data_IF_751808803062
#
_entry.id   IF_751808803062
#
_cell.length_a   1.000
_cell.length_b   1.000
_cell.length_c   1.000
_cell.angle_alpha   90.00
_cell.angle_beta   90.00
_cell.angle_gamma   90.00
#
_symmetry.space_group_name_H-M   'P 1'
#
loop_
_entity.id
_entity.type
_entity.pdbx_description
1 polymer ?
#
# COMPACT_ATOMS: atom_id res chain seq x y z
N UNK A 1 7.46 -0.53 -16.22
CA UNK A 1 6.17 -0.50 -15.15
C UNK A 1 5.20 -0.47 -15.91
N UNK A 2 3.86 -0.98 -15.13
CA UNK A 2 2.47 -0.04 -15.63
C UNK A 2 2.48 0.71 -14.26
N UNK A 3 0.96 1.41 -14.32
CA UNK A 3 0.43 1.97 -13.48
C UNK A 3 -0.79 1.48 -12.98
N UNK A 4 -1.71 1.08 -12.02
CA UNK A 4 -2.85 0.61 -11.68
C UNK A 4 -3.34 2.18 -10.98
N UNK A 5 -4.21 2.74 -11.38
CA UNK A 5 -4.56 4.58 -10.84
C UNK A 5 -6.06 4.73 -10.98
N UNK A 6 -6.37 5.45 -9.91
CA UNK A 6 -7.80 6.28 -10.06
C UNK A 6 -9.11 5.41 -10.63
N UNK A 7 -8.53 4.07 -9.46
CA UNK A 7 -9.75 3.03 -9.24
C UNK A 7 -10.47 3.09 -8.00
N UNK A 8 -11.75 2.79 -7.99
CA UNK A 8 -12.91 2.37 -6.63
C UNK A 8 -13.03 1.11 -6.47
N UNK A 9 -12.22 0.83 -5.27
CA UNK A 9 -12.60 -0.87 -4.44
C UNK A 9 -13.64 -0.84 -3.48
N UNK A 10 -14.48 -1.17 -3.58
CA UNK A 10 -15.15 -1.34 -2.47
C UNK A 10 -16.24 -2.54 -2.18
N UNK A 11 -16.23 -3.45 -0.87
CA UNK A 11 -17.39 -4.48 -0.54
C UNK A 11 -18.52 -3.91 -1.03
N UNK A 12 -19.10 -5.00 -1.74
CA UNK A 12 -20.76 -4.60 -2.18
C UNK A 12 -20.89 -5.46 -0.70
N UNK A 13 -22.56 -4.64 -0.49
CA UNK A 13 -22.66 -4.79 0.75
C UNK A 13 -23.73 -5.99 1.71
N UNK A 14 -23.99 -6.39 0.21
CA UNK A 14 -24.72 -8.11 0.90
C UNK A 14 -23.78 -8.60 -0.01
N UNK A 15 -22.79 -8.83 0.04
CA UNK A 15 -21.61 -9.66 -0.22
C UNK A 15 -21.67 -10.78 0.67
N UNK A 16 -20.80 -12.36 0.40
CA UNK A 16 -20.96 -13.12 1.01
C UNK A 16 -19.76 -12.90 2.09
N UNK A 17 -19.77 -13.48 3.26
CA UNK A 17 -18.90 -13.54 4.34
C UNK A 17 -17.44 -14.44 3.73
N UNK A 18 -16.96 -13.39 3.54
CA UNK A 18 -15.49 -13.57 2.95
C UNK A 18 -14.28 -12.55 3.26
N UNK A 19 -12.76 -13.06 2.55
CA UNK A 19 -12.12 -12.02 2.43
C UNK A 19 -12.64 -11.59 1.07
N UNK A 20 -12.12 -10.26 1.35
CA UNK A 20 -12.31 -8.79 -0.22
C UNK A 20 -11.13 -8.41 -0.60
N UNK A 21 -10.29 -8.27 -1.23
CA UNK A 21 -9.09 -7.82 -1.94
C UNK A 21 -9.88 -6.31 -2.44
N UNK A 22 -8.55 -5.32 -2.97
CA UNK A 22 -8.95 -4.65 -3.75
C UNK A 22 -7.39 -5.24 -4.85
N UNK A 23 -6.16 -4.74 -4.39
CA UNK A 23 -5.47 -5.16 -5.82
C UNK A 23 -4.51 -6.16 -4.90
N UNK A 24 -3.97 -6.96 -5.59
CA UNK A 24 -3.25 -7.95 -5.29
C UNK A 24 -1.92 -8.04 -6.31
N UNK A 25 -0.69 -8.01 -5.53
CA UNK A 25 0.27 -8.46 -6.38
C UNK A 25 1.14 -9.53 -6.29
N UNK A 26 1.13 -10.48 -7.09
CA UNK A 26 1.79 -11.72 -6.94
C UNK A 26 2.67 -11.96 -7.45
N UNK A 27 4.27 -12.37 -7.01
CA UNK A 27 5.25 -12.87 -8.34
C UNK A 27 5.49 -12.15 -9.27
N UNK A 28 5.79 -10.73 -9.17
CA UNK A 28 5.49 -9.68 -10.72
C UNK A 28 7.41 -9.89 -10.52
N UNK A 29 7.98 -9.19 -9.85
CA UNK A 29 9.11 -9.17 -9.63
C UNK A 29 10.13 -8.06 -10.46
N UNK A 30 8.59 -6.84 -10.87
CA UNK A 30 9.26 -5.53 -11.40
C UNK A 30 8.55 -4.81 -10.91
N UNK A 31 9.07 -3.52 -11.41
CA UNK A 31 8.81 -1.96 -11.04
C UNK A 31 7.25 -1.39 -11.15
N UNK A 32 6.29 -1.59 -10.90
CA UNK A 32 5.26 -1.17 -11.08
C UNK A 32 4.95 -0.20 -10.05
N UNK A 33 3.73 0.54 -10.10
CA UNK A 33 2.54 1.84 -9.63
C UNK A 33 1.06 1.17 -9.03
N UNK A 34 0.94 1.54 -7.89
CA UNK A 34 -0.66 0.98 -7.31
C UNK A 34 -0.72 2.80 -7.14
N UNK A 35 -1.49 3.50 -7.19
CA UNK A 35 -1.36 5.35 -7.58
C UNK A 35 -3.06 5.32 -7.70
N UNK A 36 -3.09 6.62 -6.46
CA UNK A 36 -4.13 6.97 -6.42
C UNK A 36 -5.42 6.50 -6.62
N UNK A 37 -5.66 5.37 -5.65
CA UNK A 37 -7.21 4.28 -5.78
C UNK A 37 -7.62 4.54 -4.76
N UNK A 38 -9.01 4.83 -4.49
CA UNK A 38 -9.53 4.51 -3.47
C UNK A 38 -10.41 3.31 -3.05
N UNK A 39 -9.97 2.77 -1.92
CA UNK A 39 -10.31 1.72 -1.28
C UNK A 39 -10.99 1.65 0.15
N UNK A 40 -12.39 0.92 0.06
CA UNK A 40 -13.18 0.84 1.38
C UNK A 40 -14.06 0.03 1.36
N UNK A 41 -13.62 -0.59 2.88
CA UNK A 41 -14.65 -1.71 3.42
C UNK A 41 -14.15 -3.45 3.24
N UNK A 42 -12.64 -2.91 2.93
CA UNK A 42 -12.39 -4.26 2.08
C UNK A 42 -11.39 -5.48 3.38
N UNK A 43 -11.25 -6.57 3.28
CA UNK A 43 -10.34 -6.78 4.11
C UNK A 43 -8.71 -6.48 3.75
N UNK A 44 -8.31 -6.95 2.73
CA UNK A 44 -7.05 -6.43 2.04
C UNK A 44 -7.10 -5.15 1.06
N UNK A 45 -6.75 -4.13 1.41
CA UNK A 45 -7.01 -2.78 0.05
C UNK A 45 -5.96 -3.44 -0.63
N UNK A 46 -4.67 -3.61 -0.39
CA UNK A 46 -3.34 -3.84 -0.93
C UNK A 46 -2.86 -5.16 -0.51
N UNK A 47 -2.79 -6.02 -1.37
CA UNK A 47 -2.10 -7.52 -0.90
C UNK A 47 -1.07 -8.11 -1.52
N UNK A 48 0.23 -7.91 -1.30
CA UNK A 48 1.06 -8.50 -1.60
C UNK A 48 1.74 -9.56 -1.17
N UNK A 49 1.79 -10.43 -2.09
CA UNK A 49 2.21 -12.16 -1.88
C UNK A 49 2.97 -12.60 -2.46
N UNK A 50 4.16 -13.92 -2.28
CA UNK A 50 5.64 -13.81 -2.91
C UNK A 50 6.30 -12.68 -3.30
N UNK A 51 7.40 -13.38 -4.59
CA UNK A 51 8.29 -12.15 -4.43
C UNK A 51 7.86 -11.03 -5.71
N UNK A 52 7.61 -9.85 -5.19
CA UNK A 52 7.71 -8.49 -5.53
C UNK A 52 8.64 -8.01 -5.85
N UNK A 53 10.25 -8.42 -5.81
CA UNK A 53 10.77 -7.60 -5.81
C UNK A 53 11.88 -7.73 -7.05
N UNK A 54 12.53 -6.95 -7.74
CA UNK A 54 14.03 -7.49 -8.77
C UNK A 54 14.72 -8.60 -8.42
N UNK A 55 16.00 -7.66 -9.19
CA UNK A 55 17.21 -8.57 -8.53
C UNK A 55 17.71 -7.67 -7.10
N UNK A 56 17.47 -6.29 -6.89
CA UNK A 56 17.41 -6.05 -5.67
C UNK A 56 16.63 -5.78 -4.98
N UNK A 57 16.66 -5.08 -3.64
CA UNK A 57 15.09 -4.93 -3.06
C UNK A 57 14.90 -3.19 -3.51
N UNK A 58 15.60 -2.71 -3.96
CA UNK A 58 15.21 -1.39 -4.81
C UNK A 58 14.53 -1.59 -5.72
N UNK A 59 14.07 -2.56 -6.29
CA UNK A 59 13.09 -2.61 -7.42
C UNK A 59 11.27 -3.41 -7.07
N UNK A 60 10.36 -2.88 -7.20
CA UNK A 60 9.27 -3.69 -6.89
C UNK A 60 8.00 -2.47 -7.10
N UNK A 61 7.12 -3.09 -6.16
CA UNK A 61 5.41 -2.01 -6.72
C UNK A 61 5.60 -1.19 -5.55
N UNK A 62 5.68 0.17 -5.98
CA UNK A 62 5.16 1.31 -4.98
C UNK A 62 3.77 1.21 -4.85
N UNK A 63 3.67 2.16 -3.66
CA UNK A 63 2.10 2.67 -3.32
C UNK A 63 2.26 3.82 -3.07
N UNK A 64 1.44 4.90 -3.64
CA UNK A 64 1.54 5.80 -3.79
C UNK A 64 -0.50 6.37 -3.44
N UNK A 65 -0.20 8.15 -2.83
CA UNK A 65 -1.73 8.66 -3.33
C UNK A 65 -2.96 7.65 -2.62
N UNK A 66 -2.55 6.44 -2.12
CA UNK A 66 -4.03 5.58 -2.61
C UNK A 66 -4.85 6.07 -1.15
N UNK A 67 -6.13 6.08 -1.04
CA UNK A 67 -6.96 6.67 -0.16
C UNK A 67 -7.89 5.22 0.67
N UNK A 68 -7.35 5.48 1.69
CA UNK A 68 -7.59 3.83 2.23
C UNK A 68 -8.91 3.83 3.88
N UNK A 69 -9.84 3.97 3.43
CA UNK A 69 -11.02 3.90 4.69
C UNK A 69 -12.04 2.29 5.37
N UNK A 70 -11.58 2.16 6.30
CA UNK A 70 -12.80 0.81 6.84
C UNK A 70 -12.31 -0.39 6.12
N UNK A 71 -11.18 -0.51 5.91
CA UNK A 71 -10.29 -1.66 5.72
C UNK A 71 -10.02 -2.52 7.05
N UNK A 72 -10.00 -3.99 6.81
CA UNK A 72 -8.87 -4.63 8.06
C UNK A 72 -7.63 -4.25 7.80
N UNK A 73 -6.93 -4.16 6.34
CA UNK A 73 -5.76 -3.66 6.55
C UNK A 73 -5.70 -2.99 5.25
N UNK A 74 -4.75 -1.85 5.06
CA UNK A 74 -4.44 -1.40 4.14
C UNK A 74 -3.46 -1.67 2.97
N UNK A 75 -2.39 -1.60 3.92
CA UNK A 75 -1.00 -2.63 3.18
C UNK A 75 -0.74 -3.79 3.53
N UNK A 76 -0.37 -4.99 2.85
CA UNK A 76 -0.52 -6.35 3.48
C UNK A 76 0.40 -7.05 3.01
N UNK A 77 1.93 -6.93 3.34
CA UNK A 77 2.67 -7.99 2.96
C UNK A 77 2.48 -9.38 3.16
N UNK A 78 2.37 -10.35 2.72
CA UNK A 78 2.41 -11.83 3.40
C UNK A 78 3.84 -12.46 4.30
N UNK A 79 3.70 -13.26 5.26
CA UNK A 79 4.13 -13.66 6.32
C UNK A 79 4.85 -14.62 5.15
N UNK A 80 6.16 -14.57 5.51
CA UNK A 80 6.90 -15.74 4.60
C UNK A 80 7.11 -17.47 5.46
N UNK A 81 6.77 -17.03 6.88
CA UNK A 81 6.90 -17.69 7.77
C UNK A 81 5.38 -18.71 7.19
N UNK A 82 4.01 -18.08 7.17
CA UNK A 82 3.23 -18.78 7.43
C UNK A 82 2.35 -19.54 6.23
N UNK A 83 3.06 -19.11 4.62
CA UNK A 83 2.85 -19.96 3.42
C UNK A 83 3.56 -20.67 2.65
N UNK A 84 4.80 -21.00 3.23
CA UNK A 84 5.53 -21.55 3.09
C UNK A 84 6.50 -20.91 1.28
N UNK A 85 5.78 -19.49 1.63
CA UNK A 85 6.80 -18.77 0.30
C UNK A 85 8.05 -18.29 0.57
N UNK A 86 8.86 -18.80 -0.13
CA UNK A 86 9.98 -18.70 0.60
C UNK A 86 10.51 -17.18 0.26
N UNK A 87 9.68 -16.54 -0.77
CA UNK A 87 10.35 -14.51 -0.68
C UNK A 87 9.20 -14.05 -0.63
N UNK A 88 8.37 -13.56 0.17
CA UNK A 88 7.44 -12.65 0.40
C UNK A 88 8.06 -11.18 0.41
N UNK A 89 7.21 -10.44 -0.05
CA UNK A 89 8.09 -9.01 -0.20
C UNK A 89 7.72 -7.93 -1.31
N UNK A 90 8.04 -6.73 -1.38
CA UNK A 90 7.79 -5.32 -2.07
C UNK A 90 9.38 -4.59 -1.93
N UNK A 91 9.08 -3.55 -3.16
CA UNK A 91 9.99 -2.48 -2.93
C UNK A 91 10.48 -2.06 -1.25
N UNK A 92 11.63 -1.82 -0.88
CA UNK A 92 11.89 -1.44 0.29
C UNK A 92 12.12 -0.05 0.81
N UNK A 93 11.46 0.68 -0.28
CA UNK A 93 11.48 2.23 0.19
C UNK A 93 10.17 2.75 -0.92
N UNK A 94 9.12 3.31 0.01
CA UNK A 94 7.69 3.71 -0.38
C UNK A 94 8.30 5.14 -0.03
N UNK A 95 8.32 5.39 -1.04
CA UNK A 95 9.07 7.02 -0.79
C UNK A 95 10.48 6.92 -0.72
N UNK A 96 11.04 9.01 -0.53
CA UNK A 96 12.48 8.86 -0.35
C UNK A 96 12.09 10.25 0.37
N UNK A 97 13.52 10.44 0.85
CA UNK A 97 13.68 12.00 1.24
C UNK A 97 13.10 13.17 0.87
N UNK A 98 12.63 12.81 -0.70
CA UNK A 98 12.35 14.03 -1.17
C UNK A 98 10.71 13.81 -1.96
N UNK A 99 10.72 12.77 -1.86
CA UNK A 99 9.03 12.60 -2.10
C UNK A 99 8.01 11.46 -1.03
N UNK A 100 7.27 11.87 -0.39
CA UNK A 100 6.16 10.96 0.39
C UNK A 100 5.39 10.29 -0.24
N UNK A 101 4.92 8.74 0.17
CA UNK A 101 4.15 8.12 -0.35
C UNK A 101 2.82 8.79 -0.46
N UNK A 102 2.01 9.55 0.06
CA UNK A 102 0.78 10.43 0.17
C UNK A 102 -0.27 9.25 -0.08
N UNK A 103 0.28 7.92 0.76
CA UNK A 103 -1.27 7.43 0.93
C UNK A 103 -1.84 7.53 2.37
N UNK A 104 -3.04 7.98 2.40
CA UNK A 104 -4.24 7.94 3.63
C UNK A 104 -4.62 6.38 4.29
N UNK A 105 -4.56 6.42 5.54
CA UNK A 105 -4.66 5.34 6.61
C UNK A 105 -6.12 4.97 7.07
N UNK A 106 -6.31 4.43 6.73
CA UNK A 106 -7.94 3.73 7.69
C UNK A 106 -8.06 4.11 9.16
N UNK A 107 -8.70 5.24 9.22
CA UNK A 107 -8.76 6.11 10.85
C UNK A 107 -9.13 4.83 11.63
N UNK A 108 -10.58 4.50 11.57
CA UNK A 108 -11.00 3.25 12.11
C UNK A 108 -10.99 2.31 12.27
N UNK A 109 -10.90 1.14 13.35
CA UNK A 109 -11.12 -0.45 12.78
C UNK A 109 -10.08 -0.92 12.30
N UNK A 110 -8.94 -0.49 11.49
CA UNK A 110 -7.68 -1.11 10.78
C UNK A 110 -6.98 -1.89 11.71
N UNK A 111 -6.57 -2.93 11.56
CA UNK A 111 -5.55 -3.91 12.20
C UNK A 111 -4.40 -3.59 11.88
N UNK A 112 -4.14 -2.62 10.53
CA UNK A 112 -2.90 -2.83 10.14
C UNK A 112 -3.13 -1.79 9.18
N UNK A 113 -2.17 -0.75 9.60
CA UNK A 113 -1.89 0.61 8.42
C UNK A 113 -1.00 0.05 6.88
N UNK A 114 -0.11 -1.11 7.97
CA UNK A 114 1.04 -1.43 7.14
C UNK A 114 1.40 -2.92 7.90
N UNK A 115 0.97 -4.09 7.74
CA UNK A 115 1.97 -4.84 7.91
C UNK A 115 2.82 -5.59 6.59
N UNK A 116 3.95 -5.98 7.17
CA UNK A 116 5.24 -6.18 6.39
C UNK A 116 5.54 -7.80 6.98
N UNK A 117 5.10 -8.72 6.39
CA UNK A 117 5.69 -9.82 6.95
C UNK A 117 6.83 -10.56 5.88
N UNK A 118 7.48 -9.70 4.87
CA UNK A 118 8.12 -9.87 3.96
C UNK A 118 9.70 -10.33 4.26
N UNK A 119 10.86 -10.45 3.44
CA UNK A 119 11.95 -10.35 4.06
C UNK A 119 12.61 -9.66 4.45
N UNK A 120 12.43 -8.52 3.87
CA UNK A 120 13.21 -7.12 4.28
C UNK A 120 12.49 -6.25 5.18
N UNK A 121 13.31 -5.12 5.39
CA UNK A 121 12.31 -4.10 5.98
C UNK A 121 11.98 -3.05 4.89
N UNK A 122 10.73 -2.51 4.96
CA UNK A 122 10.19 -1.49 4.07
C UNK A 122 10.46 -0.04 5.32
N UNK A 123 11.11 0.90 4.31
CA UNK A 123 11.30 2.10 4.93
C UNK A 123 10.11 3.11 4.64
N UNK A 124 8.77 3.08 5.01
CA UNK A 124 7.85 4.38 4.75
C UNK A 124 7.89 5.15 5.06
N UNK A 125 8.08 6.27 3.92
CA UNK A 125 8.08 7.95 4.19
C UNK A 125 6.72 8.77 3.83
N UNK A 126 6.04 9.19 4.96
CA UNK A 126 5.05 10.11 5.03
C UNK A 126 5.20 11.43 5.73
N UNK A 127 3.80 12.39 5.45
CA UNK A 127 3.76 13.79 5.56
C UNK A 127 3.34 13.54 6.68
N UNK A 128 4.61 14.21 7.83
CA UNK A 128 3.96 14.65 9.15
C UNK A 128 3.53 15.11 9.76
N UNK A 129 2.72 16.32 8.60
CA UNK A 129 2.00 17.15 8.96
C UNK A 129 0.40 16.91 8.92
N UNK A 130 -0.14 15.79 8.23
CA UNK A 130 -1.25 15.34 7.61
C UNK A 130 -1.35 13.94 8.34
N UNK A 131 -2.47 14.37 9.74
CA UNK A 131 -2.61 13.42 10.05
C UNK A 131 -3.03 11.80 9.53
N UNK A 132 -3.66 12.13 8.33
CA UNK A 132 -4.62 10.58 8.05
C UNK A 132 -3.27 10.13 6.89
N UNK A 133 -2.61 10.84 6.97
CA UNK A 133 -1.27 10.00 6.48
C UNK A 133 -0.24 9.05 7.41
N UNK A 134 -0.23 9.60 8.85
CA UNK A 134 0.46 9.19 9.40
C UNK A 134 -0.13 7.46 10.36
N UNK A 135 0.75 6.81 9.40
CA UNK A 135 0.63 5.55 10.00
C UNK A 135 0.60 4.98 11.75
N UNK A 136 -0.17 4.00 12.11
CA UNK A 136 0.00 4.33 13.78
C UNK A 136 0.89 3.30 14.33
N UNK A 137 1.67 3.61 15.33
CA UNK A 137 2.96 2.89 15.39
C UNK A 137 2.71 1.37 16.27
N UNK A 138 1.55 1.39 16.55
CA UNK A 138 0.73 -0.11 17.14
C UNK A 138 -0.13 -0.62 15.91
N UNK A 139 -0.28 -0.04 15.13
CA UNK A 139 -0.83 -0.94 13.09
C UNK A 139 0.10 -1.19 12.61
N UNK A 140 1.58 -0.69 12.75
CA UNK A 140 2.63 -0.83 12.13
C UNK A 140 3.53 -2.45 12.04
N UNK A 141 3.99 -3.30 11.17
CA UNK A 141 4.61 -4.42 11.46
C UNK A 141 6.00 -4.56 10.73
N UNK A 142 7.09 -4.23 10.83
CA UNK A 142 8.02 -4.87 10.28
C UNK A 142 8.49 -3.18 9.13
N UNK A 143 7.75 -2.08 9.50
CA UNK A 143 7.59 -0.92 8.60
C UNK A 143 8.80 0.35 9.05
N UNK A 144 9.70 0.50 8.93
CA UNK A 144 10.29 1.77 9.50
C UNK A 144 9.93 3.04 8.60
N UNK A 145 9.03 3.72 9.94
CA UNK A 145 8.39 5.05 9.76
C UNK A 145 9.04 5.69 9.82
N UNK A 146 9.63 7.08 7.79
CA UNK A 146 10.65 7.95 7.61
C UNK A 146 9.43 9.57 7.84
N UNK A 147 9.09 10.34 8.79
CA UNK A 147 8.86 11.47 8.69
C UNK A 147 9.16 12.62 7.91
N UNK A 148 8.37 12.99 7.17
CA UNK A 148 8.85 14.14 6.27
C UNK A 148 8.06 15.47 6.63
N UNK A 149 8.38 16.42 6.19
CA UNK A 149 7.70 17.89 6.10
C UNK A 149 7.59 18.16 4.83
N UNK A 150 6.74 17.13 4.03
CA UNK A 150 7.01 17.58 2.63
C UNK A 150 5.24 17.12 2.41
N UNK A 151 4.83 17.84 1.25
CA UNK A 151 3.34 18.01 0.46
C UNK A 151 3.53 17.28 -0.71
N UNK A 152 2.59 16.23 -0.75
CA UNK A 152 2.51 15.75 -2.08
C UNK A 152 1.19 15.66 -2.75
N UNK A 153 1.04 16.50 -3.96
CA UNK A 153 0.04 16.91 -4.88
C UNK A 153 -0.69 15.95 -5.18
N UNK A 154 -0.31 14.50 -5.10
CA UNK A 154 -0.95 13.37 -5.77
C UNK A 154 -1.40 13.98 -7.31
N UNK A 155 -0.41 14.49 -8.17
CA UNK A 155 -1.20 14.55 -9.75
C UNK A 155 -1.74 13.26 -10.55
N UNK A 156 -2.33 13.39 -11.63
CA UNK A 156 -2.97 12.35 -11.76
C UNK A 156 -1.80 12.19 -12.98
N UNK A 157 -1.33 10.65 -13.20
CA UNK A 157 -0.44 10.51 -14.76
C UNK A 157 -1.34 10.40 -15.83
N UNK A 158 -2.59 10.10 -16.22
CA UNK A 158 -3.04 9.95 -17.30
C UNK A 158 -3.99 11.09 -17.59
N UNK A 159 -4.23 12.29 -16.81
CA UNK A 159 -4.94 12.99 -17.30
C UNK A 159 -6.51 12.78 -16.71
N UNK A 160 -6.88 12.23 -15.90
CA UNK A 160 -7.74 12.23 -14.72
C UNK A 160 -8.81 13.12 -14.44
N UNK A 161 -8.75 14.07 -15.75
CA UNK A 161 -9.99 15.26 -15.05
C UNK A 161 -11.88 14.79 -15.93
N UNK A 162 -12.26 14.37 -15.20
CA UNK A 162 -13.45 14.76 -15.07
C UNK A 162 -14.07 15.69 -15.83
N UNK A 163 -14.11 15.38 -17.39
CA UNK A 163 -14.32 17.12 -18.12
C UNK A 163 -15.18 16.50 -19.12
N UNK A 164 -16.84 16.02 -18.54
CA UNK A 164 -17.58 15.79 -19.18
C UNK A 164 -18.94 16.71 -18.68
#
# INVERSE_FOLDING_TARGET
>A
GFSFEENDFSKYFDGPVSNYFGIIINNLEAVNEVYKNNFSGLSYANYADRKNWGGTDYEGPTYYCNENEKNYADFYVVDKLLNHSPHSGIVSFQGDDNHVAGNTSTQNEARWHFYNGGEHLVAYYYNQNNSIEIPELSKTHHVARVPKNLTYTCPSHYGGSADL
#
